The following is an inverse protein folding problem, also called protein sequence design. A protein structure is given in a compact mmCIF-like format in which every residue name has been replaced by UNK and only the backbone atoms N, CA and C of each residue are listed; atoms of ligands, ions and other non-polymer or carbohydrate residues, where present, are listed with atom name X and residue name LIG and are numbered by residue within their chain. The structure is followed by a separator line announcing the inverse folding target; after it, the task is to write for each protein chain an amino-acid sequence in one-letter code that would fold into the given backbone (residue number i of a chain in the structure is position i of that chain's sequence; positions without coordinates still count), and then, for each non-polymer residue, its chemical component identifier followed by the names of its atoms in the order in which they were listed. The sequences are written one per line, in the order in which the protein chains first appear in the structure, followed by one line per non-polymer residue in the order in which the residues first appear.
data_IF_892841051946
#
_entry.id   IF_892841051946
#
_cell.length_a   1.000
_cell.length_b   1.000
_cell.length_c   1.000
_cell.angle_alpha   90.00
_cell.angle_beta   90.00
_cell.angle_gamma   90.00
#
_symmetry.space_group_name_H-M   'P 1'
#
loop_
_entity.id
_entity.type
_entity.pdbx_description
1 polymer ?
#
# COMPACT_ATOMS: atom_id res chain seq x y z
N UNK A 1 -14.03 -38.35 -28.05
CA UNK A 1 -14.90 -38.25 -29.44
C UNK A 1 -16.61 -38.19 -29.10
N UNK A 2 -17.23 -37.35 -28.55
CA UNK A 2 -18.59 -36.84 -29.05
C UNK A 2 -18.84 -36.06 -29.15
N UNK A 3 -20.02 -35.81 -29.63
CA UNK A 3 -20.06 -34.37 -30.34
C UNK A 3 -21.27 -34.00 -30.10
N UNK A 4 -21.61 -33.31 -29.23
CA UNK A 4 -23.18 -32.62 -29.28
C UNK A 4 -22.59 -31.19 -29.78
N UNK A 5 -23.87 -31.17 -31.29
CA UNK A 5 -24.46 -30.25 -31.56
C UNK A 5 -26.09 -29.69 -31.22
N UNK A 6 -26.38 -29.25 -30.54
CA UNK A 6 -27.97 -28.07 -30.99
C UNK A 6 -27.69 -26.97 -31.26
N UNK A 7 -28.66 -26.46 -32.10
CA UNK A 7 -28.85 -25.12 -33.09
C UNK A 7 -29.17 -24.18 -32.45
N UNK A 8 -29.26 -23.04 -32.71
CA UNK A 8 -30.36 -22.14 -32.91
C UNK A 8 -31.04 -21.35 -32.13
N UNK A 9 -31.05 -20.47 -31.77
CA UNK A 9 -31.93 -19.40 -31.95
C UNK A 9 -31.68 -17.95 -31.90
N UNK A 10 -31.23 -16.55 -32.73
CA UNK A 10 -31.22 -15.69 -33.02
C UNK A 10 -32.28 -14.61 -32.39
N UNK A 11 -32.63 -14.59 -31.06
CA UNK A 11 -33.64 -13.05 -31.16
C UNK A 11 -32.82 -11.84 -30.67
N UNK A 12 -33.22 -10.84 -31.42
CA UNK A 12 -32.93 -9.50 -31.48
C UNK A 12 -33.95 -8.70 -30.53
N UNK A 13 -33.42 -7.59 -29.88
CA UNK A 13 -34.26 -6.30 -29.49
C UNK A 13 -34.28 -6.43 -28.07
N UNK A 14 -33.91 -5.35 -27.46
CA UNK A 14 -34.09 -3.68 -27.58
C UNK A 14 -33.49 -3.32 -26.54
N UNK A 15 -32.85 -1.54 -27.13
CA UNK A 15 -32.11 -0.94 -26.05
C UNK A 15 -33.30 0.14 -25.64
N UNK A 16 -32.89 0.08 -24.23
CA UNK A 16 -33.92 1.00 -23.41
C UNK A 16 -32.90 2.13 -22.69
N UNK A 17 -32.56 3.27 -23.54
CA UNK A 17 -31.87 4.33 -23.06
C UNK A 17 -33.09 5.01 -21.95
N UNK A 18 -32.06 5.53 -20.83
CA UNK A 18 -32.94 6.80 -20.38
C UNK A 18 -31.80 7.67 -19.64
N UNK A 19 -31.93 8.93 -20.56
CA UNK A 19 -31.23 9.96 -20.19
C UNK A 19 -31.91 10.79 -18.90
N UNK A 20 -31.44 10.77 -17.67
CA UNK A 20 -31.95 11.59 -17.06
C UNK A 20 -30.86 13.01 -16.66
N UNK A 21 -31.47 13.87 -17.65
CA UNK A 21 -30.63 15.14 -17.29
C UNK A 21 -31.37 15.84 -16.15
N UNK A 22 -30.16 16.46 -15.25
CA UNK A 22 -30.92 17.68 -14.54
C UNK A 22 -30.21 18.82 -14.84
N UNK A 23 -31.09 19.56 -15.43
CA UNK A 23 -30.27 21.45 -15.50
C UNK A 23 -29.44 22.01 -14.30
N UNK A 24 -28.58 22.50 -14.67
CA UNK A 24 -28.31 23.59 -13.91
C UNK A 24 -29.11 24.92 -13.98
N UNK A 25 -29.64 25.73 -12.72
CA UNK A 25 -30.23 27.12 -13.15
C UNK A 25 -29.10 28.00 -12.40
N UNK A 26 -28.61 29.33 -13.22
CA UNK A 26 -27.82 30.57 -12.66
C UNK A 26 -28.26 31.59 -11.92
N UNK A 27 -28.51 32.10 -10.43
CA UNK A 27 -29.00 32.96 -9.81
C UNK A 27 -27.33 33.69 -9.86
N UNK A 28 -27.83 34.69 -11.09
CA UNK A 28 -27.38 36.20 -10.75
C UNK A 28 -28.52 37.47 -10.37
N UNK A 29 -27.84 37.58 -8.80
CA UNK A 29 -28.35 39.04 -8.60
C UNK A 29 -27.48 39.84 -8.11
N UNK A 30 -26.71 40.75 -8.55
CA UNK A 30 -26.18 41.87 -8.06
C UNK A 30 -26.66 42.95 -7.89
N UNK A 31 -26.88 43.58 -6.51
CA UNK A 31 -27.26 45.32 -6.11
C UNK A 31 -26.37 45.42 -5.25
N UNK A 32 -25.78 46.54 -5.31
CA UNK A 32 -24.44 47.14 -4.55
C UNK A 32 -25.03 47.62 -3.65
N UNK A 33 -23.79 47.95 -2.15
CA UNK A 33 -23.53 48.75 -1.61
C UNK A 33 -24.48 49.23 -0.16
N UNK A 34 -23.81 49.29 1.18
CA UNK A 34 -23.11 50.24 1.53
C UNK A 34 -22.64 49.92 3.09
N UNK A 35 -21.49 51.03 3.49
CA UNK A 35 -20.46 50.39 4.36
C UNK A 35 -21.39 50.89 5.44
N UNK A 36 -20.79 49.92 6.67
CA UNK A 36 -19.92 50.91 8.00
C UNK A 36 -19.60 49.87 8.94
N UNK A 37 -18.38 49.64 9.51
CA UNK A 37 -17.59 49.10 10.75
C UNK A 37 -18.28 49.83 11.88
N UNK A 38 -17.14 49.06 13.25
CA UNK A 38 -16.83 48.09 13.68
C UNK A 38 -17.74 46.98 14.54
N UNK A 39 -17.07 45.81 15.08
CA UNK A 39 -15.91 45.83 16.31
C UNK A 39 -15.67 44.26 16.42
N UNK A 40 -14.16 44.41 16.87
CA UNK A 40 -13.21 42.99 16.83
C UNK A 40 -13.98 42.58 18.03
N UNK A 41 -14.14 40.67 18.01
CA UNK A 41 -13.35 40.21 18.88
C UNK A 41 -12.96 38.76 18.09
N UNK A 42 -11.74 38.25 19.33
CA UNK A 42 -10.47 37.94 18.60
C UNK A 42 -11.02 36.19 18.51
N UNK A 43 -10.66 35.90 17.31
CA UNK A 43 -10.01 34.73 17.25
C UNK A 43 -8.88 34.35 17.79
N UNK A 44 -8.17 33.75 18.72
CA UNK A 44 -6.98 33.56 18.67
C UNK A 44 -6.66 32.41 17.40
N UNK A 45 -5.39 33.21 17.14
CA UNK A 45 -4.89 31.95 15.60
C UNK A 45 -4.78 30.61 16.76
N UNK A 46 -5.52 29.63 16.12
CA UNK A 46 -5.46 27.98 16.85
C UNK A 46 -4.20 27.85 16.06
N UNK A 47 -2.87 27.95 16.57
CA UNK A 47 -2.14 27.05 16.97
C UNK A 47 -2.58 25.80 16.48
N UNK A 48 -1.94 25.91 14.94
CA UNK A 48 -1.91 24.54 14.50
C UNK A 48 -1.02 23.60 15.90
N UNK A 49 -1.93 22.69 16.34
CA UNK A 49 -1.16 21.38 16.25
C UNK A 49 0.04 20.67 15.65
N UNK A 50 1.02 21.64 15.37
CA UNK A 50 2.02 21.51 14.26
C UNK A 50 3.12 21.82 14.82
N UNK A 51 3.30 20.86 15.95
CA UNK A 51 4.72 21.29 16.78
C UNK A 51 5.14 19.48 17.31
N UNK A 52 5.35 18.85 16.31
CA UNK A 52 6.41 17.80 16.18
C UNK A 52 6.65 17.12 17.69
N UNK A 53 5.75 16.31 17.92
CA UNK A 53 6.04 14.80 18.40
C UNK A 53 6.62 14.33 17.25
N UNK A 54 7.68 13.85 17.20
CA UNK A 54 8.93 12.99 16.82
C UNK A 54 8.19 11.67 17.03
N UNK A 55 7.20 11.23 16.58
CA UNK A 55 6.18 10.27 16.82
C UNK A 55 7.63 9.09 16.58
N UNK A 56 7.71 8.44 17.51
CA UNK A 56 7.88 7.14 17.78
C UNK A 56 7.37 6.09 17.28
N UNK A 57 7.34 6.10 15.98
CA UNK A 57 6.45 5.45 15.40
C UNK A 57 7.00 4.60 14.73
N UNK A 58 6.44 2.96 15.19
CA UNK A 58 6.86 1.99 14.52
C UNK A 58 6.09 1.79 13.52
N UNK A 59 6.89 1.35 12.19
CA UNK A 59 6.57 0.68 10.97
C UNK A 59 6.27 -0.64 11.39
N UNK A 60 5.70 -1.44 11.05
CA UNK A 60 5.16 -3.02 10.27
C UNK A 60 5.03 -2.57 9.25
N UNK A 61 4.80 -4.40 8.23
CA UNK A 61 4.56 -4.19 7.11
C UNK A 61 2.89 -5.37 7.30
N UNK A 62 2.33 -5.23 6.57
CA UNK A 62 1.03 -5.99 6.39
C UNK A 62 0.53 -6.37 5.10
N UNK A 63 -0.50 -7.53 4.83
CA UNK A 63 -0.38 -8.23 3.34
C UNK A 63 -1.29 -7.20 3.24
N UNK A 64 -2.07 -6.01 3.37
CA UNK A 64 -2.93 -5.13 2.47
C UNK A 64 -2.17 -3.80 2.72
N UNK A 65 -0.84 -3.95 2.75
CA UNK A 65 -0.23 -2.36 2.94
C UNK A 65 1.04 -2.27 4.03
N UNK A 66 0.95 -1.56 4.74
CA UNK A 66 1.81 -0.76 6.03
C UNK A 66 0.99 -0.36 7.50
N UNK A 67 1.40 -0.41 8.47
CA UNK A 67 0.89 -0.28 9.76
C UNK A 67 1.89 0.49 10.94
N UNK A 68 1.52 1.86 10.96
CA UNK A 68 2.02 2.89 12.40
C UNK A 68 1.57 2.38 13.43
N UNK A 69 2.53 2.09 14.35
CA UNK A 69 2.14 1.93 15.78
C UNK A 69 2.80 2.73 16.49
N UNK A 70 2.26 3.39 17.52
CA UNK A 70 2.46 4.24 18.58
C UNK A 70 2.76 3.66 19.82
N UNK A 71 4.00 3.57 20.51
CA UNK A 71 4.33 2.55 21.70
C UNK A 71 3.91 3.01 22.57
N UNK A 72 3.79 4.86 23.00
CA UNK A 72 2.94 5.48 23.63
C UNK A 72 1.77 5.35 23.89
N UNK A 73 0.63 5.31 23.07
CA UNK A 73 -0.76 5.07 22.94
C UNK A 73 -1.15 3.72 23.31
N UNK A 74 -0.38 2.84 22.38
CA UNK A 74 -0.83 1.84 21.81
C UNK A 74 -1.23 1.46 20.75
N UNK A 75 -1.90 3.27 19.85
CA UNK A 75 -2.70 2.78 18.61
C UNK A 75 -2.04 2.40 17.34
N UNK A 76 -2.70 1.80 16.94
CA UNK A 76 -2.49 1.50 15.46
C UNK A 76 -2.86 2.24 14.41
N UNK A 77 -2.60 2.47 13.39
CA UNK A 77 -2.81 3.28 12.21
C UNK A 77 -2.87 2.32 10.81
N UNK A 78 -3.69 1.98 9.91
CA UNK A 78 -3.37 1.37 8.77
C UNK A 78 -2.91 2.52 7.79
N UNK A 79 -1.78 2.10 6.75
CA UNK A 79 -1.70 2.65 5.61
C UNK A 79 -1.79 1.38 4.45
N UNK A 80 -3.09 1.37 3.74
CA UNK A 80 -3.44 0.34 3.09
C UNK A 80 -3.00 0.77 1.61
N UNK A 81 -3.11 -0.08 0.56
CA UNK A 81 -2.84 -0.35 -0.70
C UNK A 81 -4.16 0.50 -1.24
N UNK A 82 -3.88 1.47 -2.25
CA UNK A 82 -4.55 2.64 -2.84
C UNK A 82 -4.70 3.64 -2.42
N UNK A 83 -3.67 3.85 -1.50
CA UNK A 83 -3.55 5.52 -0.90
C UNK A 83 -2.84 6.15 -1.81
N UNK A 84 -2.82 7.68 -1.61
CA UNK A 84 -2.43 8.48 -2.97
C UNK A 84 -1.04 8.88 -2.49
N UNK A 85 0.04 8.43 -3.32
CA UNK A 85 1.46 8.47 -3.18
C UNK A 85 2.02 9.29 -2.23
N UNK A 86 1.62 10.48 -2.53
CA UNK A 86 2.14 11.70 -1.14
C UNK A 86 1.72 11.75 -0.12
N UNK A 87 0.37 11.07 -0.16
CA UNK A 87 -0.09 11.01 1.35
C UNK A 87 0.53 9.53 2.53
N UNK A 88 1.76 8.82 1.17
CA UNK A 88 1.66 7.37 2.02
C UNK A 88 3.28 7.94 2.14
N UNK A 89 4.32 8.99 1.14
CA UNK A 89 5.29 9.14 1.11
C UNK A 89 5.81 10.28 2.25
N UNK A 90 4.98 10.83 2.48
CA UNK A 90 4.94 12.16 3.62
C UNK A 90 5.46 11.52 5.13
N UNK A 91 4.33 10.84 5.54
CA UNK A 91 4.95 10.16 7.14
C UNK A 91 6.22 9.38 7.21
N UNK A 92 6.29 8.37 5.87
CA UNK A 92 7.47 7.79 6.14
C UNK A 92 8.76 8.69 5.92
N UNK A 93 8.99 9.49 4.89
CA UNK A 93 10.37 10.23 4.93
C UNK A 93 10.33 10.96 6.16
N UNK A 94 9.15 11.38 7.29
CA UNK A 94 9.55 12.01 7.91
C UNK A 94 9.84 10.93 9.42
N UNK A 95 9.69 9.72 9.00
CA UNK A 95 10.61 8.88 10.21
C UNK A 95 11.60 8.71 9.63
N UNK A 96 12.04 8.17 8.13
CA UNK A 96 12.99 7.74 7.73
C UNK A 96 14.08 8.72 7.04
N UNK A 97 13.96 9.47 6.89
CA UNK A 97 14.43 10.72 5.62
C UNK A 97 13.86 10.52 4.73
N UNK A 98 13.95 11.05 3.20
CA UNK A 98 13.99 10.96 2.18
C UNK A 98 14.26 9.92 1.37
N UNK A 99 13.26 9.40 0.35
CA UNK A 99 13.23 7.90 0.30
C UNK A 99 14.10 8.49 -1.37
N UNK A 100 14.74 7.17 -1.94
CA UNK A 100 15.28 7.27 -3.18
C UNK A 100 14.18 6.52 -4.16
N UNK A 101 13.87 7.92 -5.54
CA UNK A 101 12.78 7.67 -5.85
C UNK A 101 13.21 6.82 -7.26
N UNK A 102 12.40 6.48 -8.22
CA UNK A 102 12.61 6.13 -9.76
C UNK A 102 11.34 5.60 -10.40
N UNK A 103 11.66 5.04 -11.31
CA UNK A 103 10.95 4.49 -12.36
C UNK A 103 10.94 3.54 -12.80
N UNK A 104 10.75 2.31 -12.76
CA UNK A 104 10.35 0.69 -13.42
C UNK A 104 9.61 0.59 -14.49
N UNK A 105 10.12 0.48 -15.57
CA UNK A 105 9.56 0.44 -17.18
C UNK A 105 8.96 -1.40 -17.45
N UNK A 106 10.12 -2.39 -16.66
CA UNK A 106 9.91 -3.79 -17.10
C UNK A 106 9.18 -4.75 -16.11
N UNK A 107 8.77 -3.70 -15.08
CA UNK A 107 7.73 -4.48 -14.32
C UNK A 107 6.16 -4.92 -14.76
N UNK A 108 6.15 -6.56 -14.63
CA UNK A 108 5.40 -7.22 -15.34
C UNK A 108 3.71 -6.78 -15.29
N UNK A 109 3.63 -6.03 -13.83
CA UNK A 109 2.42 -5.47 -13.91
C UNK A 109 1.94 -3.78 -14.56
N UNK A 110 3.10 -3.68 -15.65
CA UNK A 110 3.28 -2.48 -16.05
C UNK A 110 4.20 -1.41 -15.53
N UNK A 111 4.46 -0.39 -16.42
CA UNK A 111 4.92 0.83 -15.72
C UNK A 111 4.93 0.78 -13.87
N UNK A 112 5.66 1.11 -13.52
CA UNK A 112 5.59 1.62 -12.03
C UNK A 112 6.67 2.58 -11.27
N UNK A 113 6.11 3.31 -10.21
CA UNK A 113 7.27 3.98 -9.36
C UNK A 113 7.76 3.29 -8.38
N UNK A 114 8.66 3.43 -8.22
CA UNK A 114 8.99 3.13 -6.88
C UNK A 114 9.79 4.17 -5.65
N UNK A 115 9.55 3.91 -4.15
CA UNK A 115 10.37 4.49 -3.34
C UNK A 115 11.12 3.55 -2.29
N UNK A 116 12.46 4.06 -2.29
CA UNK A 116 13.22 2.90 -1.40
C UNK A 116 14.36 3.50 -0.66
N UNK A 117 14.49 2.45 0.66
CA UNK A 117 15.15 3.44 1.66
C UNK A 117 16.52 2.73 1.88
N UNK A 118 17.59 2.88 2.50
CA UNK A 118 18.98 2.36 2.70
C UNK A 118 18.45 1.01 3.63
N UNK A 119 17.29 1.18 4.44
CA UNK A 119 17.06 0.16 5.22
C UNK A 119 16.64 -1.18 4.50
N UNK A 120 16.60 -1.57 3.73
CA UNK A 120 15.91 -2.44 2.46
C UNK A 120 14.51 -2.35 2.49
N UNK A 121 13.44 -1.55 3.07
CA UNK A 121 12.33 -0.88 2.68
C UNK A 121 12.33 -0.32 1.19
N UNK A 122 11.03 -1.28 0.11
CA UNK A 122 10.69 -0.63 -0.94
C UNK A 122 9.34 -1.02 -0.82
N UNK A 123 8.43 0.52 -1.40
CA UNK A 123 7.26 0.90 -2.02
C UNK A 123 7.38 0.58 -3.71
N UNK A 124 5.84 -0.15 -4.09
CA UNK A 124 5.65 0.27 -5.25
C UNK A 124 4.32 0.96 -5.68
N UNK A 125 4.38 1.90 -6.59
CA UNK A 125 2.96 2.66 -6.71
C UNK A 125 2.97 2.60 -8.59
N UNK A 126 1.88 2.21 -8.14
CA UNK A 126 0.62 2.27 -9.67
C UNK A 126 -0.34 3.34 -10.17
N UNK A 127 -0.11 3.89 -11.02
CA UNK A 127 -0.80 5.16 -11.54
C UNK A 127 -1.56 5.73 -9.80
N UNK A 128 -0.17 6.42 -9.37
CA UNK A 128 0.12 7.42 -8.42
C UNK A 128 -0.56 6.91 -6.97
N UNK A 129 -0.62 5.84 -7.02
CA UNK A 129 -1.32 4.52 -5.66
C UNK A 129 -0.56 3.80 -5.40
N UNK A 130 -0.36 3.64 -4.11
CA UNK A 130 -0.01 2.45 -3.34
C UNK A 130 0.01 1.33 -3.65
N UNK A 131 1.28 0.19 -4.21
CA UNK A 131 0.51 -0.51 -4.78
C UNK A 131 1.04 -2.28 -4.19
N UNK A 132 1.89 -1.39 -3.78
CA UNK A 132 2.96 -2.77 -2.84
C UNK A 132 4.27 -2.11 -1.96
N UNK A 133 4.75 -3.22 -1.15
CA UNK A 133 6.12 -3.25 -0.63
C UNK A 133 6.94 -4.67 -0.85
N UNK A 134 8.00 -4.16 -0.62
CA UNK A 134 9.10 -4.97 -0.68
C UNK A 134 10.14 -4.94 0.76
N UNK A 135 11.06 -5.63 1.09
CA UNK A 135 11.96 -5.87 1.96
C UNK A 135 13.10 -6.84 1.56
N UNK A 136 14.05 -6.32 1.06
CA UNK A 136 15.51 -7.48 1.13
C UNK A 136 16.22 -7.59 2.66
N UNK A 137 17.12 -8.11 2.95
CA UNK A 137 18.10 -8.64 3.76
C UNK A 137 18.47 -7.26 4.29
N UNK A 138 18.59 -6.03 3.86
CA UNK A 138 19.20 -5.22 5.02
C UNK A 138 18.25 -5.08 5.60
N UNK A 139 16.52 -5.27 6.04
CA UNK A 139 15.61 -5.20 6.40
C UNK A 139 15.93 -6.03 7.95
N UNK A 140 16.82 -7.07 7.80
CA UNK A 140 16.99 -8.11 8.90
C UNK A 140 16.83 -7.71 9.95
N UNK A 141 15.69 -7.74 11.41
CA UNK A 141 15.75 -7.22 12.25
C UNK A 141 15.42 -6.34 12.58
N UNK A 142 14.99 -4.97 11.71
CA UNK A 142 14.57 -3.84 11.62
C UNK A 142 12.84 -3.68 11.31
N UNK A 143 12.67 -4.24 10.29
CA UNK A 143 11.69 -4.27 9.82
C UNK A 143 10.79 -5.95 9.56
N UNK A 144 9.33 -5.92 10.21
CA UNK A 144 8.92 -7.07 10.62
C UNK A 144 7.06 -6.85 10.18
N UNK A 145 6.29 -8.16 9.94
CA UNK A 145 4.83 -7.82 10.52
C UNK A 145 4.78 -7.47 12.02
N UNK A 146 3.24 -7.70 12.17
CA UNK A 146 3.00 -6.95 13.23
C UNK A 146 3.48 -8.18 14.26
N UNK A 147 3.07 -9.42 13.86
CA UNK A 147 3.63 -10.24 14.66
C UNK A 147 5.35 -11.01 14.36
N UNK A 148 6.00 -10.20 13.90
CA UNK A 148 7.49 -10.22 14.26
C UNK A 148 8.41 -11.28 13.15
N UNK A 149 7.14 -11.39 11.82
CA UNK A 149 7.93 -12.03 10.90
C UNK A 149 8.92 -10.77 9.77
N UNK A 150 9.95 -10.95 9.59
CA UNK A 150 10.87 -10.68 8.62
C UNK A 150 11.67 -11.52 8.20
N UNK A 151 12.66 -10.37 7.17
CA UNK A 151 14.13 -10.59 6.68
C UNK A 151 14.53 -11.49 7.63
N UNK A 152 15.67 -12.35 8.42
CA UNK A 152 16.38 -12.76 9.32
C UNK A 152 15.10 -14.07 10.43
N UNK A 153 13.85 -13.60 10.07
CA UNK A 153 13.31 -14.87 10.90
C UNK A 153 13.44 -16.10 10.09
N UNK A 154 13.27 -17.13 10.55
CA UNK A 154 13.74 -18.73 10.26
C UNK A 154 12.20 -19.33 9.66
N UNK A 155 12.29 -20.23 8.92
CA UNK A 155 11.03 -20.64 8.24
C UNK A 155 9.74 -21.44 9.53
N UNK A 156 10.93 -22.23 10.39
CA UNK A 156 10.03 -22.49 11.66
C UNK A 156 9.20 -21.33 12.19
N UNK A 157 9.92 -20.36 12.38
CA UNK A 157 9.38 -18.75 13.25
C UNK A 157 7.96 -18.96 12.33
N UNK A 158 7.91 -18.72 11.16
CA UNK A 158 6.85 -18.42 9.95
C UNK A 158 5.99 -19.43 9.93
N UNK A 159 5.79 -20.43 10.11
CA UNK A 159 4.88 -21.46 10.17
C UNK A 159 4.31 -21.67 11.46
N UNK A 160 4.79 -21.59 12.74
CA UNK A 160 4.58 -20.93 14.34
C UNK A 160 3.43 -20.39 13.79
N UNK A 161 3.31 -19.12 13.03
CA UNK A 161 2.74 -17.60 13.03
C UNK A 161 1.52 -17.77 12.37
N UNK A 162 1.69 -18.27 10.96
CA UNK A 162 0.93 -18.35 9.96
C UNK A 162 0.44 -19.91 9.39
N UNK A 163 -0.72 -20.01 10.11
CA UNK A 163 -1.23 -21.56 9.65
C UNK A 163 -0.81 -22.58 7.78
N UNK A 164 -1.00 -21.54 7.22
CA UNK A 164 -1.45 -21.65 5.63
C UNK A 164 -0.18 -21.38 4.86
N UNK A 165 1.15 -21.57 5.55
CA UNK A 165 2.44 -21.36 4.20
C UNK A 165 2.78 -22.60 3.29
N UNK A 166 2.74 -22.36 2.13
CA UNK A 166 3.10 -22.53 0.77
C UNK A 166 4.36 -22.51 0.51
N UNK A 167 5.53 -23.21 0.11
CA UNK A 167 6.85 -23.06 0.11
C UNK A 167 7.25 -23.76 -1.62
N UNK A 168 7.61 -23.20 -2.72
CA UNK A 168 7.75 -23.79 -3.73
C UNK A 168 8.41 -23.41 -4.44
N UNK A 169 9.54 -24.41 -5.21
CA UNK A 169 11.13 -23.93 -5.53
C UNK A 169 10.39 -23.11 -7.33
N UNK A 170 10.90 -22.06 -7.11
CA UNK A 170 10.96 -20.85 -8.20
C UNK A 170 12.44 -20.99 -8.68
N UNK A 171 12.63 -19.61 -9.98
CA UNK A 171 13.63 -19.12 -10.55
C UNK A 171 14.18 -18.00 -9.42
N UNK A 172 13.59 -17.46 -8.54
CA UNK A 172 13.90 -16.65 -7.37
C UNK A 172 14.75 -17.66 -6.35
N UNK A 173 14.50 -18.90 -6.01
CA UNK A 173 14.83 -19.87 -4.37
C UNK A 173 13.61 -20.68 -3.99
N UNK A 174 13.86 -20.72 -3.15
CA UNK A 174 12.89 -21.58 -2.19
C UNK A 174 11.32 -20.61 -2.17
N UNK A 175 10.45 -19.90 -2.89
CA UNK A 175 9.30 -19.19 -2.48
C UNK A 175 8.69 -19.27 -1.79
N UNK A 176 8.20 -18.78 -0.87
CA UNK A 176 6.61 -18.62 0.63
C UNK A 176 5.58 -17.87 -0.34
N UNK A 177 4.34 -18.29 -0.30
CA UNK A 177 3.35 -17.64 0.55
C UNK A 177 2.68 -17.76 1.36
N UNK A 178 1.94 -16.54 2.38
CA UNK A 178 1.54 -16.98 3.86
C UNK A 178 0.16 -15.81 3.63
N UNK A 179 -0.28 -16.08 3.82
CA UNK A 179 -2.09 -15.43 3.91
C UNK A 179 -1.89 -14.28 2.45
N UNK A 180 -1.68 -12.76 2.57
CA UNK A 180 -1.76 -11.74 1.56
C UNK A 180 0.15 -11.39 1.27
N UNK A 181 0.98 -12.36 1.71
CA UNK A 181 2.01 -11.38 1.53
C UNK A 181 2.83 -12.86 1.09
N UNK A 182 4.58 -12.65 0.33
CA UNK A 182 5.15 -14.07 -0.15
C UNK A 182 6.97 -13.79 0.06
N UNK A 183 7.87 -14.17 -0.21
CA UNK A 183 8.90 -14.16 0.22
C UNK A 183 9.37 -15.27 -0.22
N UNK A 184 11.05 -14.99 -0.58
CA UNK A 184 12.00 -16.12 -0.21
C UNK A 184 12.71 -16.83 0.78
N UNK A 185 13.10 -17.65 1.13
CA UNK A 185 13.55 -18.68 2.02
C UNK A 185 15.66 -19.08 1.26
N UNK A 186 16.00 -18.82 2.09
CA UNK A 186 17.65 -19.39 1.71
C UNK A 186 17.91 -20.59 1.49
N UNK A 187 16.74 -21.87 1.88
CA UNK A 187 16.95 -23.02 1.72
C UNK A 187 15.49 -23.88 2.36
N UNK A 188 15.30 -24.77 2.03
CA UNK A 188 13.65 -25.55 2.28
C UNK A 188 13.68 -25.56 3.81
N UNK A 189 14.90 -25.81 4.55
CA UNK A 189 14.48 -26.55 5.72
C UNK A 189 14.24 -25.36 7.18
N UNK A 190 13.41 -26.06 8.32
CA UNK A 190 13.28 -25.14 9.67
C UNK A 190 13.73 -24.08 9.84
N UNK A 191 15.18 -23.97 9.67
CA UNK A 191 16.22 -23.11 10.25
C UNK A 191 16.46 -22.04 9.04
N UNK A 192 15.59 -22.69 7.61
CA UNK A 192 16.24 -21.79 6.33
C UNK A 192 15.59 -20.45 6.88
N UNK A 193 16.63 -19.03 6.56
CA UNK A 193 15.95 -17.62 7.25
C UNK A 193 15.52 -17.26 5.57
N UNK A 194 14.55 -16.77 6.32
CA UNK A 194 13.41 -15.25 5.21
C UNK A 194 15.09 -14.15 4.71
N UNK A 195 15.28 -14.09 3.10
CA UNK A 195 15.74 -13.25 2.56
C UNK A 195 15.10 -12.26 2.55
N UNK A 196 14.25 -12.17 1.80
CA UNK A 196 13.06 -11.35 0.97
C UNK A 196 11.54 -11.53 1.31
N UNK A 197 11.04 -10.16 1.60
CA UNK A 197 9.20 -10.43 1.30
C UNK A 197 8.54 -9.50 0.59
N UNK A 198 7.31 -9.86 0.07
CA UNK A 198 7.10 -8.82 -0.32
C UNK A 198 5.37 -8.81 -0.35
N UNK A 199 3.99 -7.67 -0.40
CA UNK A 199 3.09 -7.85 -0.48
C UNK A 199 1.93 -6.91 -1.46
N UNK A 200 1.50 -6.97 -2.23
CA UNK A 200 1.00 -6.39 -3.33
C UNK A 200 1.35 -6.40 -4.86
N UNK A 201 1.73 -5.90 -5.27
CA UNK A 201 2.37 -5.44 -6.64
C UNK A 201 4.00 -5.29 -6.56
N UNK A 202 4.56 -6.82 -7.20
CA UNK A 202 5.74 -6.63 -6.78
C UNK A 202 6.59 -7.07 -8.38
N UNK A 203 7.59 -6.27 -8.35
CA UNK A 203 7.94 -6.30 -9.87
C UNK A 203 9.57 -7.19 -9.42
N UNK A 204 9.27 -8.33 -8.42
CA UNK A 204 10.51 -9.26 -8.29
C UNK A 204 10.37 -10.64 -10.17
N UNK A 205 11.73 -10.21 -10.18
CA UNK A 205 11.34 -11.29 -12.01
C UNK A 205 11.18 -13.05 -11.40
N UNK A 206 10.77 -13.77 -12.02
CA UNK A 206 10.09 -14.64 -12.40
C UNK A 206 10.62 -15.38 -13.25
#
# INVERSE_FOLDING_TARGET
MNIWNFDLRSLAAASILILSACSAEPSKDAGSADETTPEQNGAAPSTGSDAAVQSDAVLAVDGEGLRLFNPTSGSASPIPFGRPQADVLAPLERMRGPAGQGVNQDCGAGPVEYASWPDGLSLVFQDGRFAGWGLDGRAAGALTTASGIGPGSTRAALDAVYGDVRVTRTSLGNEFSAGSFSGVLDGPNATSLITDMWAGTSCVAR
#
